data_IF_056208499480
#
_entry.id   IF_056208499480
#
_cell.length_a   1.000
_cell.length_b   1.000
_cell.length_c   1.000
_cell.angle_alpha   90.00
_cell.angle_beta   90.00
_cell.angle_gamma   90.00
#
_symmetry.space_group_name_H-M   'P 1'
#
loop_
_entity.id
_entity.type
_entity.pdbx_description
1 polymer ?
#
# COMPACT_ATOMS: atom_id res chain seq x y z
N UNK A 1 -10.71 -21.71 -4.91
CA UNK A 1 -10.21 -21.15 -4.55
C UNK A 1 -9.86 -20.33 -3.98
N UNK A 2 -9.79 -20.08 -4.12
CA UNK A 2 -9.74 -19.57 -3.64
C UNK A 2 -8.65 -19.00 -2.85
N UNK A 3 -8.79 -19.03 -2.51
CA UNK A 3 -7.78 -19.23 -1.56
C UNK A 3 -6.35 -18.58 -2.03
N UNK A 4 -6.05 -18.57 -2.96
CA UNK A 4 -4.99 -17.87 -3.82
C UNK A 4 -4.69 -16.27 -3.20
N UNK A 5 -5.52 -15.57 -2.74
CA UNK A 5 -5.52 -14.25 -2.20
C UNK A 5 -5.33 -14.24 -0.93
N UNK A 6 -5.77 -15.28 -0.21
CA UNK A 6 -5.80 -15.13 1.30
C UNK A 6 -4.27 -15.68 1.60
N UNK A 7 -3.91 -16.66 0.85
CA UNK A 7 -2.50 -17.11 0.97
C UNK A 7 -1.58 -16.24 0.80
N UNK A 8 -1.64 -15.50 0.09
CA UNK A 8 -0.88 -14.36 -0.94
C UNK A 8 -0.63 -13.55 0.44
N UNK A 9 -1.73 -13.10 0.81
CA UNK A 9 -1.84 -11.96 1.97
C UNK A 9 -1.14 -12.36 3.05
N UNK A 10 -1.27 -13.71 3.90
CA UNK A 10 -0.55 -14.26 4.90
C UNK A 10 1.04 -14.12 4.52
N UNK A 11 1.29 -14.37 3.09
CA UNK A 11 3.04 -14.34 2.74
C UNK A 11 3.53 -13.09 3.05
N UNK A 12 2.51 -11.89 2.04
CA UNK A 12 3.02 -10.56 2.43
C UNK A 12 2.72 -10.06 4.10
N UNK A 13 2.09 -10.83 4.71
CA UNK A 13 2.20 -9.99 6.54
C UNK A 13 3.38 -10.61 6.77
N UNK A 14 3.56 -12.03 6.53
CA UNK A 14 4.90 -12.78 7.26
C UNK A 14 6.29 -12.07 6.68
N UNK A 15 5.98 -11.68 5.81
CA UNK A 15 7.18 -10.83 5.07
C UNK A 15 7.67 -9.47 5.74
N UNK A 16 6.66 -9.09 5.93
CA UNK A 16 6.61 -7.13 6.39
C UNK A 16 7.02 -6.97 8.02
N UNK A 17 5.81 -7.92 9.03
CA UNK A 17 6.33 -7.81 9.97
C UNK A 17 7.62 -8.54 10.51
N UNK A 18 7.74 -7.87 11.55
CA UNK A 18 8.78 -8.36 12.95
C UNK A 18 8.50 -8.55 14.19
N UNK A 19 7.51 -8.11 14.89
CA UNK A 19 7.04 -8.26 15.92
C UNK A 19 5.99 -8.73 16.32
N UNK A 20 4.89 -8.85 17.40
CA UNK A 20 3.72 -8.68 17.71
C UNK A 20 3.11 -7.55 17.58
N UNK A 21 3.23 -6.60 17.79
CA UNK A 21 2.47 -5.30 17.32
C UNK A 21 2.90 -4.60 16.10
N UNK A 22 3.67 -4.97 15.30
CA UNK A 22 3.52 -4.78 13.86
C UNK A 22 3.13 -5.80 12.65
N UNK A 23 2.77 -6.81 13.77
CA UNK A 23 1.87 -8.01 12.84
C UNK A 23 0.58 -7.13 12.77
N UNK A 24 -0.03 -6.42 13.79
CA UNK A 24 -1.59 -6.14 13.59
C UNK A 24 -1.48 -5.07 12.63
N UNK A 25 -0.53 -4.24 12.72
CA UNK A 25 -0.48 -3.01 11.88
C UNK A 25 0.03 -3.77 10.06
N UNK A 26 0.69 -4.72 10.13
CA UNK A 26 0.68 -5.43 8.82
C UNK A 26 -0.55 -6.15 8.35
N UNK A 27 -1.33 -7.01 9.53
CA UNK A 27 -2.33 -7.29 8.59
C UNK A 27 -3.54 -6.45 8.19
N UNK A 28 -3.84 -5.45 8.72
CA UNK A 28 -4.53 -4.15 8.80
C UNK A 28 -3.89 -3.57 7.12
N UNK A 29 -2.90 -3.51 7.20
CA UNK A 29 -2.68 -2.49 5.88
C UNK A 29 -2.50 -3.69 5.15
N UNK A 30 -2.12 -4.87 5.52
CA UNK A 30 -2.81 -5.85 3.89
C UNK A 30 -3.96 -5.98 3.56
N UNK A 31 -5.01 -6.05 4.56
CA UNK A 31 -5.86 -6.26 3.63
C UNK A 31 -6.33 -4.98 2.96
N UNK A 32 -6.04 -3.95 3.53
CA UNK A 32 -6.02 -2.88 2.75
C UNK A 32 -5.65 -2.74 1.16
N UNK A 33 -4.60 -3.00 1.46
CA UNK A 33 -4.09 -2.48 0.03
C UNK A 33 -4.43 -4.21 -1.14
N UNK A 34 -5.02 -5.37 -0.67
CA UNK A 34 -5.57 -5.93 -1.50
C UNK A 34 -6.78 -6.18 -1.65
N UNK A 35 -7.55 -5.44 -1.04
CA UNK A 35 -9.02 -4.66 -1.57
C UNK A 35 -8.85 -3.53 -2.63
N UNK A 36 -7.68 -2.77 -2.32
CA UNK A 36 -7.33 -1.92 -3.69
C UNK A 36 -7.03 -2.95 -5.13
N UNK A 37 -5.94 -3.91 -4.55
CA UNK A 37 -6.21 -5.00 -5.88
C UNK A 37 -6.91 -5.30 -6.62
N UNK A 38 -8.27 -5.80 -5.57
CA UNK A 38 -9.49 -5.94 -5.93
C UNK A 38 -10.29 -5.22 -7.37
N UNK A 39 -10.18 -4.11 -6.46
CA UNK A 39 -10.48 -2.93 -6.81
C UNK A 39 -9.87 -2.56 -8.40
N UNK A 40 -8.67 -2.96 -8.39
CA UNK A 40 -7.59 -2.59 -9.79
C UNK A 40 -8.09 -4.11 -10.68
N UNK A 41 -8.48 -5.14 -10.02
CA UNK A 41 -8.56 -6.08 -11.45
C UNK A 41 -10.19 -6.22 -11.79
N UNK A 42 -11.00 -5.31 -11.09
CA UNK A 42 -12.10 -5.07 -12.15
C UNK A 42 -12.32 -4.23 -13.02
N UNK A 43 -11.33 -3.44 -12.95
CA UNK A 43 -10.62 -2.43 -14.28
C UNK A 43 -10.39 -2.98 -15.70
N UNK A 44 -10.47 -2.43 -16.35
CA UNK A 44 -9.94 -3.28 -17.98
C UNK A 44 -8.41 -2.90 -17.88
N UNK A 45 -7.50 -3.22 -16.77
CA UNK A 45 -6.46 -3.35 -16.72
C UNK A 45 -5.81 -4.23 -17.34
N UNK A 46 -4.53 -4.00 -18.26
CA UNK A 46 -3.57 -5.50 -18.60
C UNK A 46 -3.09 -6.59 -17.53
N UNK A 47 -2.47 -7.51 -17.69
CA UNK A 47 -2.25 -8.27 -16.47
C UNK A 47 -0.73 -7.75 -16.85
N UNK A 48 0.02 -7.66 -17.57
CA UNK A 48 1.12 -6.63 -17.31
C UNK A 48 1.00 -5.57 -16.42
N UNK A 49 -0.25 -4.86 -16.55
CA UNK A 49 -0.39 -3.64 -15.69
C UNK A 49 -0.66 -4.10 -14.22
N UNK A 50 -1.37 -4.52 -13.95
CA UNK A 50 -1.77 -5.40 -12.79
C UNK A 50 -0.77 -5.62 -12.30
N UNK A 51 0.09 -6.85 -12.67
CA UNK A 51 1.56 -6.89 -11.81
C UNK A 51 2.07 -6.23 -11.77
N UNK A 52 2.22 -5.10 -11.81
CA UNK A 52 3.26 -4.23 -11.80
C UNK A 52 2.84 -3.65 -10.45
N UNK A 53 1.52 -3.00 -10.53
CA UNK A 53 0.70 -2.45 -9.36
C UNK A 53 1.04 -3.74 -8.26
N UNK A 54 0.78 -4.83 -8.55
CA UNK A 54 0.88 -5.43 -7.55
C UNK A 54 2.13 -5.37 -6.79
N UNK A 55 3.37 -6.02 -7.55
CA UNK A 55 4.53 -5.58 -7.13
C UNK A 55 5.07 -4.45 -6.01
N UNK A 56 4.57 -3.36 -6.93
CA UNK A 56 4.39 -1.98 -6.14
C UNK A 56 3.72 -1.64 -4.59
N UNK A 57 2.28 -2.67 -4.77
CA UNK A 57 1.83 -2.89 -3.98
C UNK A 57 2.72 -3.89 -2.36
N UNK A 58 3.39 -4.59 -2.70
CA UNK A 58 3.98 -5.24 -1.84
C UNK A 58 5.10 -4.26 -1.44
N UNK A 59 6.12 -3.73 -2.63
CA UNK A 59 6.96 -2.66 -1.57
C UNK A 59 6.30 -1.31 -0.69
N UNK A 60 5.30 -1.02 -1.04
CA UNK A 60 4.61 0.11 -0.14
C UNK A 60 4.29 -0.45 1.33
N UNK A 61 4.08 -1.93 0.90
CA UNK A 61 3.75 -2.61 2.58
C UNK A 61 4.59 -2.89 3.38
N UNK A 62 5.75 -3.36 2.37
CA UNK A 62 7.12 -3.39 3.40
C UNK A 62 7.51 -2.14 4.02
N UNK A 63 7.42 -0.68 2.85
CA UNK A 63 8.09 0.34 3.70
C UNK A 63 6.94 1.21 4.80
N UNK A 64 6.20 0.77 4.48
CA UNK A 64 4.90 1.25 5.60
C UNK A 64 5.36 0.45 7.22
N UNK A 65 5.55 -0.78 6.62
CA UNK A 65 5.46 -1.50 8.01
C UNK A 65 7.15 -1.09 8.72
N UNK A 66 7.98 -1.11 7.75
CA UNK A 66 9.30 -0.90 8.06
C UNK A 66 9.53 0.77 8.53
N UNK A 67 8.90 1.37 8.42
CA UNK A 67 9.68 3.15 8.53
C UNK A 67 8.41 3.77 9.28
N UNK A 68 6.69 2.76 9.07
CA UNK A 68 5.77 4.33 9.25
C UNK A 68 4.95 3.32 10.22
N UNK A 69 5.43 2.64 10.90
CA UNK A 69 4.54 1.65 11.93
C UNK A 69 3.71 2.76 12.73
N UNK A 70 2.20 2.36 12.96
CA UNK A 70 1.48 2.79 13.97
C UNK A 70 1.13 2.40 14.74
N UNK A 71 -0.11 2.15 15.77
CA UNK A 71 -0.47 1.44 16.57
C UNK A 71 -1.81 0.51 16.11
N UNK A 72 -1.99 2.11 15.48
CA UNK A 72 -3.52 1.34 14.39
C UNK A 72 -3.32 2.21 13.14
N UNK A 73 -3.83 0.90 12.27
CA UNK A 73 -3.70 1.30 10.44
C UNK A 73 -5.15 2.36 10.40
N UNK A 74 -4.76 3.31 9.95
CA UNK A 74 -5.95 4.27 9.49
C UNK A 74 -5.52 4.65 7.98
N UNK A 75 -6.87 3.87 6.86
CA UNK A 75 -6.37 4.39 5.59
C UNK A 75 -5.51 5.97 5.30
N UNK A 76 -6.59 7.12 6.35
CA UNK A 76 -6.56 8.63 5.58
C UNK A 76 -4.91 9.15 6.38
N UNK A 77 -4.46 8.40 7.29
CA UNK A 77 -3.15 8.68 7.86
C UNK A 77 -1.65 8.39 7.15
N UNK A 78 -2.50 7.12 6.04
CA UNK A 78 -0.63 6.64 5.23
C UNK A 78 -1.63 7.63 3.68
N UNK A 79 -2.06 7.34 3.33
CA UNK A 79 -2.41 7.40 1.86
C UNK A 79 -3.03 9.17 1.76
N UNK A 80 -2.40 10.16 2.65
CA UNK A 80 -3.28 10.98 2.74
C UNK A 80 -2.35 12.45 1.47
N UNK A 81 -1.64 11.83 0.74
CA UNK A 81 -1.63 12.62 -0.60
C UNK A 81 -1.19 11.48 -1.53
N UNK A 82 -0.57 12.75 -3.17
CA UNK A 82 -0.26 11.72 -4.34
C UNK A 82 1.03 11.75 -4.01
N UNK A 83 2.06 11.63 -2.94
CA UNK A 83 3.23 11.66 -3.11
C UNK A 83 3.97 10.44 -1.93
N UNK A 84 4.16 9.81 -2.63
CA UNK A 84 5.01 8.95 -1.74
C UNK A 84 5.55 9.24 -0.64
N UNK A 85 5.58 8.87 0.70
CA UNK A 85 6.25 9.02 1.42
C UNK A 85 7.79 8.70 1.95
N UNK A 86 8.35 7.71 1.13
CA UNK A 86 9.17 6.60 1.34
C UNK A 86 9.49 6.31 -0.02
N UNK A 87 10.10 7.51 -0.75
CA UNK A 87 10.25 7.70 -1.82
C UNK A 87 11.94 7.44 -2.22
N UNK A 88 12.80 7.76 -1.53
CA UNK A 88 14.22 7.66 -0.88
C UNK A 88 14.62 6.21 -0.16
N UNK A 89 13.94 5.82 0.49
CA UNK A 89 13.97 4.34 0.68
C UNK A 89 13.50 3.10 -0.36
N UNK A 90 12.47 3.58 -1.29
CA UNK A 90 12.31 2.41 -2.36
C UNK A 90 13.17 2.70 -3.21
N UNK A 91 13.74 4.19 -3.66
CA UNK A 91 15.03 4.38 -4.23
C UNK A 91 16.37 3.53 -3.80
N UNK A 92 17.24 3.34 -2.41
CA UNK A 92 18.00 2.82 -2.06
C UNK A 92 17.09 1.18 -1.98
N UNK A 93 16.49 0.82 -1.40
CA UNK A 93 16.18 -0.41 -1.02
C UNK A 93 15.72 -1.57 -2.57
N UNK A 94 15.31 -0.90 -3.29
CA UNK A 94 14.55 -1.38 -4.46
C UNK A 94 14.86 -1.17 -5.87
N UNK A 95 15.00 0.01 -6.16
CA UNK A 95 15.70 0.31 -7.62
C UNK A 95 15.67 2.09 -7.91
N UNK A 96 16.63 2.50 -8.13
CA UNK A 96 16.34 3.73 -8.52
C UNK A 96 16.61 4.35 -10.02
N UNK A 97 16.12 3.15 -10.15
CA UNK A 97 15.73 3.59 -11.91
C UNK A 97 14.47 4.40 -12.48
N UNK A 98 14.68 5.75 -13.08
CA UNK A 98 14.15 6.37 -13.25
C UNK A 98 12.30 5.56 -13.39
N UNK A 99 12.39 4.25 -14.74
CA UNK A 99 11.47 3.53 -14.78
C UNK A 99 10.27 3.08 -13.65
N UNK A 100 11.25 2.66 -12.73
CA UNK A 100 10.98 1.76 -11.62
C UNK A 100 10.13 2.96 -10.51
N UNK A 101 11.17 4.53 -10.58
CA UNK A 101 10.40 4.84 -9.35
C UNK A 101 9.28 5.61 -10.25
N UNK A 102 9.13 5.85 -11.38
CA UNK A 102 7.97 6.42 -12.22
C UNK A 102 6.61 5.14 -11.54
N UNK A 103 6.99 4.01 -11.82
CA UNK A 103 5.84 3.20 -11.51
C UNK A 103 5.68 3.08 -10.16
N UNK A 104 6.40 2.56 -9.35
CA UNK A 104 5.83 2.87 -7.92
C UNK A 104 5.29 4.06 -7.46
N UNK A 105 5.44 5.47 -7.68
CA UNK A 105 4.71 6.69 -7.76
C UNK A 105 3.01 6.68 -8.69
N UNK A 106 3.21 5.95 -9.97
CA UNK A 106 2.00 5.71 -10.43
C UNK A 106 0.74 4.73 -9.73
N UNK A 107 1.93 3.63 -9.05
CA UNK A 107 0.99 2.99 -8.16
C UNK A 107 0.16 3.57 -7.03
N UNK A 108 1.64 4.45 -6.42
CA UNK A 108 0.82 5.28 -5.18
C UNK A 108 -0.32 6.25 -5.25
N UNK A 109 -0.39 6.94 -6.33
CA UNK A 109 -1.14 8.00 -6.94
C UNK A 109 -2.86 7.47 -7.10
N UNK A 110 -2.32 6.23 -6.93
CA UNK A 110 -3.81 5.38 -7.83
C UNK A 110 -4.64 4.67 -6.64
N UNK A 111 -3.39 4.73 -5.65
CA UNK A 111 -4.20 4.06 -4.28
C UNK A 111 -4.39 5.22 -3.75
N UNK A 112 -3.69 6.84 -3.32
CA UNK A 112 -3.97 7.80 -2.63
C UNK A 112 -5.62 8.17 -3.35
N UNK A 113 -5.76 7.73 -4.70
CA UNK A 113 -7.39 8.09 -5.56
C UNK A 113 -8.34 7.15 -4.39
N UNK A 114 -7.85 6.09 -4.88
CA UNK A 114 -8.72 5.05 -3.87
C UNK A 114 -9.15 5.23 -3.28
N UNK A 115 -8.36 5.97 -2.11
CA UNK A 115 -8.68 6.23 -0.83
C UNK A 115 -8.90 7.15 -0.51
N UNK A 116 -9.37 8.44 -1.32
CA UNK A 116 -9.95 9.67 -1.45
C UNK A 116 -11.24 8.78 -1.79
N UNK A 117 -11.74 8.65 -2.39
CA UNK A 117 -13.09 8.07 -3.07
C UNK A 117 -13.84 7.60 -2.29
N UNK A 118 -12.99 6.39 -1.36
CA UNK A 118 -13.73 5.83 0.52
C UNK A 118 -14.10 6.86 1.08
N UNK A 119 -13.76 7.89 1.00
CA UNK A 119 -14.25 8.87 2.03
C UNK A 119 -12.94 8.81 2.92
N UNK A 120 -11.55 8.06 2.85
CA UNK A 120 -11.08 7.57 4.47
C UNK A 120 -10.17 9.10 4.21
N UNK A 121 -9.89 10.11 3.76
CA UNK A 121 -9.25 11.11 3.88
C UNK A 121 -10.22 12.58 4.99
N UNK A 122 -11.37 12.01 4.57
CA UNK A 122 -12.22 13.14 5.16
C UNK A 122 -11.80 12.99 6.98
N UNK A 123 -12.22 11.84 7.11
CA UNK A 123 -11.60 11.75 8.44
C UNK A 123 -10.48 12.68 9.14
N UNK A 124 -9.58 12.34 8.28
CA UNK A 124 -8.29 12.50 8.44
C UNK A 124 -8.00 13.96 8.53
N UNK A 125 -8.41 14.92 7.45
CA UNK A 125 -8.63 16.06 7.45
C UNK A 125 -9.34 16.53 8.62
N UNK A 126 -10.30 15.94 9.02
CA UNK A 126 -11.13 16.12 10.86
C UNK A 126 -9.86 16.48 11.90
N UNK A 127 -9.19 15.38 11.73
CA UNK A 127 -7.90 15.38 12.72
C UNK A 127 -7.04 16.56 12.61
N UNK A 128 -6.45 16.71 11.60
CA UNK A 128 -5.34 17.42 11.12
C UNK A 128 -5.52 18.91 12.07
N UNK A 129 -7.59 19.37 11.88
CA UNK A 129 -7.46 20.44 11.89
C UNK A 129 -7.32 20.68 14.16
N UNK A 130 -6.92 19.92 14.52
CA UNK A 130 -7.29 19.81 15.73
C UNK A 130 -5.95 19.90 16.42
#
# INVERSE_FOLDING_TARGET
MRDNGSQELEDYIVEWHYDEPSYQFANALGRYLFEFINHLRKQELSERTLRKHRDNVWCIGYLECAFGYQDDFAPGNVFYGPEPGYDCEFKRRFSDSEHAVNSYRATWRKLYSYTKALGHLDGTKRHSHE
#
